data_IF_242610956961
#
_entry.id   IF_242610956961
#
_cell.length_a   1.000
_cell.length_b   1.000
_cell.length_c   1.000
_cell.angle_alpha   90.00
_cell.angle_beta   90.00
_cell.angle_gamma   90.00
#
_symmetry.space_group_name_H-M   'P 1'
#
loop_
_entity.id
_entity.type
_entity.pdbx_description
1 polymer ?
#
# COMPACT_ATOMS: atom_id res chain seq x y z
N UNK A 1 -15.39 -52.20 -28.47
CA UNK A 1 -15.74 -50.74 -27.91
C UNK A 1 -14.71 -49.45 -27.13
N UNK A 2 -13.94 -49.12 -27.75
CA UNK A 2 -12.98 -48.08 -27.25
C UNK A 2 -13.66 -46.72 -26.44
N UNK A 3 -12.79 -46.72 -25.19
CA UNK A 3 -13.71 -45.60 -24.26
C UNK A 3 -11.93 -44.62 -24.59
N UNK A 4 -11.59 -43.68 -25.08
CA UNK A 4 -10.68 -43.33 -24.15
C UNK A 4 -11.17 -42.50 -22.95
N UNK A 5 -10.09 -42.01 -22.38
CA UNK A 5 -10.51 -41.23 -21.00
C UNK A 5 -9.25 -39.69 -21.57
N UNK A 6 -9.47 -38.82 -20.73
CA UNK A 6 -9.28 -37.75 -20.53
C UNK A 6 -8.97 -37.12 -19.32
N UNK A 7 -7.43 -37.44 -19.07
CA UNK A 7 -7.15 -36.71 -17.69
C UNK A 7 -6.46 -35.90 -18.45
N UNK A 8 -6.59 -34.49 -17.74
CA UNK A 8 -5.68 -33.52 -17.49
C UNK A 8 -5.03 -33.22 -16.40
N UNK A 9 -3.87 -33.54 -17.00
CA UNK A 9 -2.66 -33.43 -15.71
C UNK A 9 -2.40 -32.18 -15.32
N UNK A 10 -2.81 -31.39 -14.55
CA UNK A 10 -2.18 -30.16 -13.94
C UNK A 10 -0.93 -29.74 -13.48
N UNK A 11 -0.24 -29.34 -14.09
CA UNK A 11 0.93 -29.33 -13.98
C UNK A 11 0.81 -28.04 -13.13
N UNK A 12 1.31 -28.33 -11.76
CA UNK A 12 1.76 -27.02 -10.61
C UNK A 12 3.13 -27.50 -10.31
N UNK A 13 3.37 -26.64 -11.06
CA UNK A 13 5.12 -26.18 -10.38
C UNK A 13 5.12 -25.57 -9.02
N UNK A 14 5.50 -26.55 -8.63
CA UNK A 14 6.28 -26.58 -7.07
C UNK A 14 7.36 -25.80 -7.29
N UNK A 15 7.21 -24.34 -6.31
CA UNK A 15 8.37 -23.60 -6.33
C UNK A 15 9.39 -24.38 -5.20
N UNK A 16 10.30 -24.74 -5.41
CA UNK A 16 11.39 -25.25 -4.78
C UNK A 16 11.55 -24.76 -3.24
N UNK A 17 11.19 -25.77 -2.37
CA UNK A 17 12.00 -25.40 -0.73
C UNK A 17 12.98 -24.70 -0.68
N UNK A 18 12.90 -23.65 -0.18
CA UNK A 18 14.13 -22.72 0.12
C UNK A 18 15.43 -23.53 0.83
N UNK A 19 16.26 -24.16 0.34
CA UNK A 19 17.43 -24.49 1.11
C UNK A 19 17.84 -23.64 2.58
N UNK A 20 17.93 -25.07 3.55
CA UNK A 20 18.79 -24.16 4.49
C UNK A 20 20.26 -23.07 4.05
N UNK A 21 20.70 -23.81 2.92
CA UNK A 21 22.29 -22.79 2.82
C UNK A 21 21.51 -21.58 2.57
N UNK A 22 20.27 -21.36 1.77
CA UNK A 22 19.63 -19.95 0.34
C UNK A 22 19.50 -19.26 2.30
N UNK A 23 18.64 -20.20 3.28
CA UNK A 23 18.48 -18.98 4.38
C UNK A 23 19.93 -18.61 5.36
N UNK A 24 20.97 -19.36 5.00
CA UNK A 24 21.78 -18.97 5.55
C UNK A 24 23.08 -17.62 4.71
N UNK A 25 22.52 -17.55 3.22
CA UNK A 25 22.49 -16.80 2.51
C UNK A 25 22.17 -15.62 2.71
N UNK A 26 20.87 -15.91 2.94
CA UNK A 26 20.09 -14.28 3.59
C UNK A 26 19.96 -14.14 5.21
N UNK A 27 20.89 -14.63 5.58
CA UNK A 27 21.35 -14.04 7.44
C UNK A 27 23.02 -13.20 6.99
N UNK A 28 23.50 -13.81 6.09
CA UNK A 28 24.81 -12.54 5.72
C UNK A 28 24.26 -10.83 4.96
N UNK A 29 24.32 -10.23 6.03
CA UNK A 29 24.34 -9.09 5.70
C UNK A 29 24.79 -8.28 4.51
N UNK A 30 25.83 -8.77 3.95
CA UNK A 30 26.24 -8.44 2.59
C UNK A 30 25.69 -9.26 1.64
N UNK A 31 25.02 -10.02 1.51
CA UNK A 31 24.24 -10.75 0.32
C UNK A 31 22.96 -10.38 0.91
N UNK A 32 22.05 -9.48 1.51
CA UNK A 32 20.94 -9.16 1.95
C UNK A 32 21.10 -7.32 1.01
N UNK A 33 22.26 -7.19 1.36
CA UNK A 33 22.65 -5.71 0.40
C UNK A 33 22.93 -5.67 -0.98
N UNK A 34 23.18 -7.01 -1.11
CA UNK A 34 23.74 -7.22 -2.73
C UNK A 34 22.52 -7.60 -3.43
N UNK A 35 21.33 -8.38 -2.78
CA UNK A 35 20.19 -8.73 -3.17
C UNK A 35 19.18 -7.10 -3.14
N UNK A 36 19.17 -6.66 -2.19
CA UNK A 36 18.66 -5.20 -2.23
C UNK A 36 18.95 -4.33 -3.63
N UNK A 37 20.60 -4.42 -3.32
CA UNK A 37 20.81 -3.37 -4.62
C UNK A 37 20.60 -4.14 -5.97
N UNK A 38 20.48 -5.19 -6.17
CA UNK A 38 19.93 -6.35 -6.86
C UNK A 38 18.49 -6.10 -7.30
N UNK A 39 17.52 -6.20 -6.52
CA UNK A 39 16.36 -5.30 -6.47
C UNK A 39 16.12 -4.26 -7.04
N UNK A 40 17.14 -3.42 -6.12
CA UNK A 40 16.49 -1.78 -6.59
C UNK A 40 17.44 -1.32 -7.76
N UNK A 41 18.37 -2.38 -8.44
CA UNK A 41 19.11 -2.12 -9.97
C UNK A 41 18.19 -2.56 -11.13
N UNK A 42 17.05 -3.69 -10.46
CA UNK A 42 16.57 -4.37 -11.24
C UNK A 42 15.52 -3.11 -12.33
N UNK A 43 16.12 -2.17 -13.10
CA UNK A 43 15.23 -1.17 -13.64
C UNK A 43 14.37 -1.90 -14.91
N UNK A 44 12.88 -1.89 -14.00
CA UNK A 44 12.05 -2.06 -15.50
C UNK A 44 12.13 -1.74 -16.87
N UNK A 45 12.50 -2.55 -17.20
CA UNK A 45 13.07 -2.43 -19.02
C UNK A 45 11.85 -1.54 -19.27
N UNK A 46 11.12 -0.62 -19.63
CA UNK A 46 10.07 -0.42 -20.12
C UNK A 46 10.43 -0.29 -21.83
N UNK A 47 11.24 -0.35 -22.06
CA UNK A 47 11.33 -0.04 -23.67
C UNK A 47 11.41 -1.50 -24.50
N UNK A 48 10.59 -1.96 -24.28
CA UNK A 48 9.85 -3.49 -25.64
C UNK A 48 9.02 -2.90 -25.93
N UNK A 49 8.47 -1.63 -27.07
CA UNK A 49 7.30 -1.26 -27.48
C UNK A 49 7.37 -2.59 -28.64
N UNK A 50 6.46 -3.61 -29.01
CA UNK A 50 5.88 -4.79 -29.64
C UNK A 50 6.53 -4.20 -31.13
N UNK A 51 7.09 -4.93 -31.88
CA UNK A 51 7.59 -4.98 -33.49
C UNK A 51 6.22 -4.42 -33.94
N UNK A 52 6.04 -3.41 -34.95
CA UNK A 52 4.48 -3.18 -35.59
C UNK A 52 4.62 -3.83 -36.34
N UNK A 53 3.53 -4.67 -36.53
CA UNK A 53 2.95 -5.18 -37.72
C UNK A 53 2.80 -4.63 -38.87
N UNK A 54 3.46 -4.72 -39.78
CA UNK A 54 3.68 -4.61 -41.32
C UNK A 54 2.08 -5.12 -42.08
N UNK A 55 1.38 -3.51 -41.68
CA UNK A 55 0.13 -3.59 -42.68
C UNK A 55 0.38 -3.67 -44.18
N UNK A 56 -0.21 -4.32 -44.91
CA UNK A 56 0.36 -4.53 -46.17
C UNK A 56 -0.41 -3.92 -46.58
N UNK A 57 0.41 -2.99 -47.81
CA UNK A 57 0.27 -1.80 -48.83
C UNK A 57 -0.66 -1.93 -50.16
N UNK A 58 -1.80 -1.16 -49.71
CA UNK A 58 -2.79 -0.53 -50.63
C UNK A 58 -2.28 0.09 -51.62
N UNK A 59 -2.09 0.30 -52.95
CA UNK A 59 -1.39 1.40 -53.78
C UNK A 59 -2.69 2.35 -53.73
N UNK A 60 -2.09 3.98 -53.72
CA UNK A 60 -2.44 5.12 -55.08
C UNK A 60 -3.41 5.28 -54.97
N UNK A 61 -3.81 7.45 -54.38
CA UNK A 61 -3.78 8.36 -55.22
C UNK A 61 -3.05 9.51 -54.43
N UNK A 62 -2.83 10.04 -55.14
CA UNK A 62 -1.70 11.60 -54.22
C UNK A 62 -2.82 12.66 -54.46
N UNK A 63 -3.43 13.73 -52.96
CA UNK A 63 -2.98 15.02 -53.16
C UNK A 63 -2.25 15.32 -52.01
N UNK A 64 -1.97 16.80 -52.29
CA UNK A 64 -0.47 17.39 -51.88
C UNK A 64 -1.21 18.60 -50.85
N UNK A 65 -0.24 19.17 -50.23
CA UNK A 65 0.19 20.18 -48.89
C UNK A 65 -1.09 20.91 -48.88
N UNK A 66 -0.79 21.11 -46.80
CA UNK A 66 -0.24 22.14 -46.42
C UNK A 66 0.20 22.24 -44.88
N UNK A 67 1.18 22.16 -44.21
CA UNK A 67 1.96 23.21 -43.55
C UNK A 67 1.41 24.21 -42.18
N UNK A 68 2.02 23.15 -41.27
CA UNK A 68 2.03 24.34 -40.32
C UNK A 68 3.25 23.68 -39.68
N UNK A 69 4.85 24.28 -39.37
CA UNK A 69 5.18 25.36 -38.62
C UNK A 69 5.20 24.64 -37.21
N UNK A 70 6.00 24.47 -36.73
CA UNK A 70 6.73 24.91 -35.90
C UNK A 70 6.21 25.00 -34.08
N UNK A 71 6.60 24.00 -33.37
CA UNK A 71 6.97 23.82 -31.69
C UNK A 71 7.94 22.54 -31.68
N UNK A 72 9.55 24.18 -31.41
CA UNK A 72 10.34 23.62 -30.56
C UNK A 72 10.34 23.85 -29.40
N UNK A 73 11.02 23.09 -28.38
CA UNK A 73 10.88 23.37 -27.27
C UNK A 73 10.12 24.07 -26.22
N UNK A 74 10.08 23.24 -24.71
CA UNK A 74 10.57 22.84 -23.34
C UNK A 74 10.27 21.90 -23.20
N UNK A 75 10.81 21.05 -22.64
CA UNK A 75 10.38 20.16 -21.37
C UNK A 75 11.85 18.98 -20.80
N UNK A 76 12.68 19.61 -21.17
CA UNK A 76 14.23 19.07 -20.39
C UNK A 76 14.28 20.06 -19.12
N UNK A 77 13.37 19.49 -18.25
CA UNK A 77 13.19 20.06 -16.97
C UNK A 77 12.33 19.28 -16.43
N UNK A 78 12.76 18.62 -15.35
CA UNK A 78 11.62 17.75 -14.47
C UNK A 78 11.61 16.40 -13.83
N UNK A 79 13.01 16.35 -14.11
CA UNK A 79 13.22 14.91 -13.62
C UNK A 79 14.11 15.07 -12.11
N UNK A 80 13.13 15.48 -11.62
CA UNK A 80 13.58 15.84 -9.93
C UNK A 80 12.26 16.45 -9.35
N UNK A 81 11.28 16.50 -9.22
CA UNK A 81 10.01 17.35 -8.80
C UNK A 81 9.38 16.37 -8.51
N UNK A 82 9.08 14.85 -8.81
CA UNK A 82 7.62 14.57 -8.97
C UNK A 82 7.55 13.30 -7.60
N UNK A 83 8.06 12.77 -7.18
CA UNK A 83 7.45 12.37 -5.98
C UNK A 83 7.43 13.25 -4.82
N UNK A 84 6.15 14.02 -4.53
CA UNK A 84 6.10 14.95 -3.78
C UNK A 84 5.87 13.64 -2.50
N UNK A 85 6.64 14.70 -1.15
CA UNK A 85 6.06 14.11 0.00
C UNK A 85 4.69 13.82 0.46
N UNK A 86 4.11 14.81 -0.51
CA UNK A 86 2.13 14.79 0.23
C UNK A 86 1.43 13.34 -0.62
N UNK A 87 2.79 12.51 -1.04
CA UNK A 87 2.02 11.60 -1.75
C UNK A 87 2.77 9.86 -1.53
N UNK A 88 3.27 10.12 -0.22
CA UNK A 88 3.77 9.23 0.46
C UNK A 88 2.61 8.77 1.33
N UNK A 89 2.28 7.41 1.40
CA UNK A 89 1.65 7.04 2.77
C UNK A 89 1.52 6.36 3.94
N UNK A 90 3.02 5.61 3.80
CA UNK A 90 4.19 5.10 4.53
C UNK A 90 5.02 6.06 5.11
N UNK A 91 5.73 6.04 6.48
CA UNK A 91 6.86 6.83 6.93
C UNK A 91 7.82 5.74 7.16
N UNK A 92 8.98 6.28 7.00
CA UNK A 92 10.10 5.42 7.68
C UNK A 92 10.53 5.77 9.28
N UNK A 93 10.44 5.63 10.04
CA UNK A 93 10.97 6.34 11.78
C UNK A 93 12.04 5.39 12.30
N UNK A 94 13.52 6.18 12.06
CA UNK A 94 14.53 5.88 13.11
C UNK A 94 13.91 5.53 14.15
N UNK A 95 14.01 4.47 14.88
CA UNK A 95 13.79 4.90 16.69
C UNK A 95 15.75 5.02 16.92
N UNK A 96 15.70 4.90 18.31
CA UNK A 96 17.26 5.05 18.88
C UNK A 96 18.32 3.56 18.83
N UNK A 97 17.72 2.53 18.43
CA UNK A 97 18.64 1.63 17.89
C UNK A 97 19.31 1.31 16.74
N UNK A 98 18.83 1.99 15.97
CA UNK A 98 19.44 2.34 14.56
C UNK A 98 18.64 1.54 13.71
N UNK A 99 17.58 1.01 14.10
CA UNK A 99 16.65 0.51 12.91
C UNK A 99 15.90 1.74 12.42
N UNK A 100 15.26 0.98 11.11
CA UNK A 100 14.06 1.79 10.39
C UNK A 100 12.81 0.91 10.56
N UNK A 101 12.22 1.38 10.99
CA UNK A 101 10.65 0.54 10.97
C UNK A 101 9.75 2.13 10.15
N UNK A 102 9.44 0.91 8.87
CA UNK A 102 8.52 1.59 8.24
C UNK A 102 7.32 1.45 8.42
N UNK A 103 6.56 2.60 9.25
CA UNK A 103 5.12 2.39 9.42
C UNK A 103 3.69 2.75 8.38
N UNK A 104 2.94 2.64 7.88
CA UNK A 104 1.73 3.45 7.70
C UNK A 104 1.41 4.93 8.59
N UNK A 105 1.51 5.74 7.60
CA UNK A 105 0.85 7.39 8.41
C UNK A 105 -0.84 7.30 8.87
N UNK A 106 -0.75 7.62 9.89
CA UNK A 106 -1.73 7.84 10.33
C UNK A 106 -2.55 9.04 10.48
N UNK A 107 -1.81 10.14 10.83
CA UNK A 107 -2.22 11.49 11.33
C UNK A 107 -1.79 12.58 9.76
N UNK A 108 -0.88 12.08 9.05
CA UNK A 108 -0.44 12.79 8.06
C UNK A 108 0.41 13.30 8.30
N UNK A 109 0.82 13.42 9.97
CA UNK A 109 2.33 14.46 10.11
C UNK A 109 2.86 13.28 10.58
N UNK A 110 4.41 13.31 9.87
CA UNK A 110 5.14 12.06 9.88
C UNK A 110 6.12 12.45 10.95
N UNK A 111 6.18 13.41 11.62
CA UNK A 111 6.89 13.56 13.02
C UNK A 111 5.96 13.09 14.26
N UNK A 112 4.65 13.48 13.88
CA UNK A 112 4.07 12.73 15.35
C UNK A 112 3.83 11.20 15.45
N UNK A 113 3.85 11.03 13.58
CA UNK A 113 3.55 9.49 13.98
C UNK A 113 4.65 8.40 14.09
N UNK A 114 5.95 9.39 13.56
CA UNK A 114 7.31 8.34 14.37
C UNK A 114 7.15 9.05 15.60
N UNK A 115 6.92 9.81 16.58
CA UNK A 115 7.18 10.20 17.90
C UNK A 115 5.85 9.26 18.80
N UNK A 116 5.06 8.72 18.20
CA UNK A 116 3.99 7.72 18.48
C UNK A 116 4.25 6.80 18.87
N UNK A 117 4.88 6.33 17.68
CA UNK A 117 5.94 5.08 17.35
C UNK A 117 7.16 4.53 18.49
N UNK A 118 7.49 5.91 18.92
CA UNK A 118 8.87 5.92 19.86
C UNK A 118 8.61 5.94 20.96
N UNK A 119 7.57 6.03 21.48
CA UNK A 119 7.00 6.21 22.94
C UNK A 119 6.28 4.91 23.02
N UNK A 120 5.90 4.09 22.08
CA UNK A 120 5.51 2.44 22.00
C UNK A 120 6.76 1.66 22.38
N UNK A 121 7.40 1.54 21.35
CA UNK A 121 8.75 1.48 21.16
C UNK A 121 9.51 1.02 22.72
N UNK A 122 10.01 2.29 22.95
CA UNK A 122 10.94 2.73 23.91
C UNK A 122 10.36 2.81 24.77
N UNK A 123 9.30 3.31 25.22
CA UNK A 123 8.33 3.89 26.13
C UNK A 123 8.71 5.09 26.82
N UNK A 124 8.94 5.80 26.28
CA UNK A 124 10.33 7.25 26.38
C UNK A 124 9.53 8.09 25.46
N UNK A 125 10.25 9.46 25.91
CA UNK A 125 9.60 10.87 25.31
C UNK A 125 10.76 10.70 23.76
N UNK A 126 10.42 10.67 22.42
CA UNK A 126 11.40 11.25 21.27
C UNK A 126 12.04 11.89 21.89
N UNK A 127 13.43 11.94 21.43
CA UNK A 127 14.28 13.11 21.19
C UNK A 127 13.73 14.15 20.17
N UNK A 128 14.19 15.69 20.00
CA UNK A 128 13.75 16.66 18.65
C UNK A 128 13.67 15.67 17.52
N UNK A 129 13.09 15.41 16.70
CA UNK A 129 12.50 14.65 15.51
C UNK A 129 12.58 15.30 14.21
N UNK A 130 12.90 15.01 13.34
CA UNK A 130 13.39 16.14 11.57
C UNK A 130 12.83 15.08 10.99
N UNK A 131 11.48 15.24 9.70
CA UNK A 131 11.43 14.75 8.50
C UNK A 131 12.18 15.25 7.86
N UNK A 132 12.44 14.13 6.90
CA UNK A 132 13.08 14.72 5.45
C UNK A 132 12.30 13.85 4.07
N UNK A 133 12.48 14.57 3.07
CA UNK A 133 12.29 13.28 1.60
C UNK A 133 13.65 12.91 1.32
N UNK A 134 13.61 11.81 1.10
CA UNK A 134 14.89 10.79 0.90
C UNK A 134 15.05 10.70 -0.47
N UNK A 135 14.08 11.82 -1.54
CA UNK A 135 14.80 11.77 -2.59
C UNK A 135 14.10 10.53 -3.53
N UNK A 136 13.69 9.56 -3.11
CA UNK A 136 12.87 8.40 -3.90
C UNK A 136 11.02 8.19 -3.48
N UNK A 137 11.04 9.48 -2.65
CA UNK A 137 9.02 9.79 -2.54
C UNK A 137 8.62 8.53 -0.79
N UNK A 138 9.88 8.63 -0.58
CA UNK A 138 9.55 8.42 1.07
C UNK A 138 10.14 9.63 1.80
N UNK A 139 9.42 9.29 3.28
CA UNK A 139 9.59 10.42 4.31
C UNK A 139 10.20 9.71 5.42
N UNK A 140 11.00 9.99 5.56
CA UNK A 140 12.18 9.54 6.77
C UNK A 140 12.32 10.76 8.00
N UNK A 141 11.86 10.17 9.14
CA UNK A 141 11.89 10.78 10.52
C UNK A 141 13.35 9.92 10.94
N UNK A 142 13.55 11.40 11.85
CA UNK A 142 15.49 10.82 12.41
C UNK A 142 15.36 12.12 13.33
N UNK A 143 16.25 11.34 14.91
CA UNK A 143 16.58 12.65 15.61
C UNK A 143 16.94 13.53 14.87
N UNK A 144 17.06 14.67 15.71
CA UNK A 144 18.09 15.95 15.63
C UNK A 144 19.20 15.97 15.60
N UNK A 145 20.05 15.95 14.53
CA UNK A 145 21.73 15.93 14.66
C UNK A 145 22.23 14.78 14.41
N UNK A 146 21.30 13.55 13.82
CA UNK A 146 21.93 12.36 13.21
C UNK A 146 22.36 12.38 11.92
N UNK A 147 23.25 11.75 11.65
CA UNK A 147 23.67 11.59 10.08
C UNK A 147 22.98 11.36 9.14
N UNK A 148 22.88 12.16 8.51
CA UNK A 148 21.65 11.39 7.27
C UNK A 148 22.75 11.25 5.73
N UNK A 149 21.74 10.41 5.04
CA UNK A 149 22.28 9.92 3.87
C UNK A 149 22.17 11.23 2.75
N UNK A 150 23.34 11.26 2.02
CA UNK A 150 23.76 11.99 1.27
C UNK A 150 22.22 12.49 0.08
N UNK A 151 21.79 13.47 -0.36
CA UNK A 151 20.59 13.64 -0.97
C UNK A 151 19.05 13.83 -0.50
N UNK A 152 19.29 13.29 0.88
CA UNK A 152 17.77 13.49 1.78
C UNK A 152 17.97 15.27 1.83
N UNK A 153 16.46 15.96 1.90
CA UNK A 153 16.20 16.87 2.31
C UNK A 153 15.63 17.28 2.94
N UNK A 154 16.00 18.21 4.21
CA UNK A 154 14.70 18.35 5.54
C UNK A 154 13.78 19.04 4.94
N UNK A 155 12.24 18.35 5.41
CA UNK A 155 11.34 18.87 5.15
C UNK A 155 10.92 20.12 6.19
N UNK A 156 9.93 21.33 5.81
CA UNK A 156 10.03 22.61 6.86
C UNK A 156 8.97 21.82 7.68
N UNK A 157 8.88 22.14 8.85
CA UNK A 157 8.06 22.18 9.97
C UNK A 157 6.29 22.03 9.26
N UNK A 158 5.72 21.09 9.64
CA UNK A 158 3.93 21.14 9.65
C UNK A 158 4.14 20.50 8.64
N UNK A 159 4.90 20.23 7.34
CA UNK A 159 4.74 19.32 6.01
C UNK A 159 3.73 18.44 6.22
N UNK A 160 2.54 18.31 6.06
CA UNK A 160 1.88 17.06 6.01
C UNK A 160 1.39 16.08 4.89
N UNK A 161 1.60 14.54 4.68
CA UNK A 161 0.99 13.60 3.43
C UNK A 161 -0.73 14.18 3.56
N UNK A 162 -0.88 13.61 2.35
CA UNK A 162 -2.36 13.92 1.97
C UNK A 162 -3.28 12.83 3.10
N UNK A 163 -3.93 13.45 4.03
CA UNK A 163 -5.10 12.36 5.15
C UNK A 163 -5.98 11.68 3.72
N UNK A 164 -6.57 12.25 3.23
CA UNK A 164 -7.14 11.34 2.23
C UNK A 164 -6.39 10.10 1.62
N UNK A 165 -5.56 10.37 0.97
CA UNK A 165 -4.87 8.97 0.44
C UNK A 165 -4.19 8.07 1.34
N UNK A 166 -4.14 8.36 2.91
CA UNK A 166 -3.79 7.53 3.80
C UNK A 166 -4.94 6.64 3.90
N UNK A 167 -5.88 7.43 4.13
CA UNK A 167 -7.04 6.92 3.97
C UNK A 167 -7.43 5.76 2.96
N UNK A 168 -7.03 6.31 1.61
CA UNK A 168 -7.52 5.25 0.83
C UNK A 168 -6.81 4.13 0.86
N UNK A 169 -5.50 4.17 1.27
CA UNK A 169 -4.72 2.99 1.06
C UNK A 169 -5.31 1.97 2.19
N UNK A 170 -5.49 2.75 3.46
CA UNK A 170 -6.20 2.05 4.58
C UNK A 170 -7.16 0.92 4.26
N UNK A 171 -7.99 1.72 3.83
CA UNK A 171 -9.53 0.84 3.39
C UNK A 171 -9.14 0.20 2.25
N UNK A 172 -8.35 0.15 1.32
CA UNK A 172 -8.32 -0.31 0.26
C UNK A 172 -7.29 -2.06 0.64
N UNK A 173 -6.12 -1.72 1.96
CA UNK A 173 -5.71 -2.63 2.27
C UNK A 173 -6.41 -3.48 3.83
N UNK A 174 -7.67 -3.06 4.05
CA UNK A 174 -8.65 -3.18 4.77
C UNK A 174 -9.42 -4.81 5.02
N UNK A 175 -8.59 -5.30 5.87
CA UNK A 175 -9.39 -7.11 6.16
C UNK A 175 -10.85 -7.18 6.49
N UNK A 176 -11.58 -6.38 6.68
CA UNK A 176 -12.95 -6.16 6.89
C UNK A 176 -14.08 -5.61 5.69
N UNK A 177 -13.63 -4.71 5.12
CA UNK A 177 -14.41 -5.01 3.75
C UNK A 177 -13.10 -4.05 2.46
N UNK A 178 -11.97 -4.14 2.40
CA UNK A 178 -11.15 -4.07 1.68
C UNK A 178 -10.98 -5.12 0.72
N UNK A 179 -9.67 -4.83 0.09
CA UNK A 179 -9.25 -5.48 -0.96
C UNK A 179 -8.92 -7.28 -0.14
N UNK A 180 -8.18 -7.15 0.66
CA UNK A 180 -8.03 -8.90 1.24
C UNK A 180 -9.08 -9.03 2.15
N UNK A 181 -9.80 -8.52 2.29
CA UNK A 181 -10.77 -9.33 3.13
C UNK A 181 -11.53 -10.48 2.59
N UNK A 182 -11.40 -10.41 0.93
CA UNK A 182 -11.79 -11.69 0.30
C UNK A 182 -10.66 -11.93 -0.94
N UNK A 183 -10.57 -12.72 -1.90
CA UNK A 183 -9.99 -12.51 -3.42
C UNK A 183 -10.42 -12.43 -4.51
N UNK A 184 -10.83 -11.29 -4.21
CA UNK A 184 -11.55 -10.62 -5.17
C UNK A 184 -10.99 -10.59 -6.56
N UNK A 185 -12.00 -10.88 -7.51
CA UNK A 185 -11.71 -10.86 -9.21
C UNK A 185 -11.26 -9.32 -9.49
N UNK A 186 -10.84 -8.97 -10.86
CA UNK A 186 -10.66 -7.81 -11.02
C UNK A 186 -11.26 -6.84 -11.44
N UNK A 187 -12.84 -7.06 -11.49
CA UNK A 187 -13.90 -6.25 -11.82
C UNK A 187 -14.96 -5.93 -10.70
N UNK A 188 -14.98 -6.90 -9.46
CA UNK A 188 -15.05 -6.39 -8.19
C UNK A 188 -14.17 -6.07 -7.55
N UNK A 189 -12.87 -5.66 -7.12
CA UNK A 189 -11.75 -5.02 -6.94
C UNK A 189 -11.17 -3.53 -7.48
N UNK A 190 -11.62 -3.46 -8.73
CA UNK A 190 -12.41 -2.04 -9.54
C UNK A 190 -13.15 -1.10 -9.04
N UNK A 191 -14.40 -2.07 -8.48
CA UNK A 191 -15.69 -1.27 -8.19
C UNK A 191 -15.36 -1.18 -6.62
N UNK A 192 -15.12 -1.08 -5.97
CA UNK A 192 -14.34 -1.39 -4.69
C UNK A 192 -13.28 -0.14 -4.57
N UNK A 193 -12.32 -0.19 -5.27
CA UNK A 193 -11.19 1.30 -5.71
C UNK A 193 -11.81 2.36 -5.92
N UNK A 194 -13.01 1.77 -6.67
CA UNK A 194 -14.00 3.40 -7.87
C UNK A 194 -14.64 4.01 -6.64
N UNK A 195 -15.44 3.39 -6.07
CA UNK A 195 -16.35 3.49 -4.70
C UNK A 195 -15.40 4.32 -3.17
N UNK A 196 -14.13 3.85 -3.06
CA UNK A 196 -13.09 4.60 -2.16
C UNK A 196 -12.68 5.58 -2.95
N UNK A 197 -12.15 5.90 -3.99
CA UNK A 197 -11.74 6.76 -4.39
C UNK A 197 -13.16 8.01 -4.60
N UNK A 198 -13.97 7.73 -4.96
CA UNK A 198 -15.60 8.78 -4.80
C UNK A 198 -15.86 8.88 -3.83
N UNK A 199 -15.96 8.25 -2.59
CA UNK A 199 -15.92 8.78 -1.18
C UNK A 199 -15.23 9.15 -0.35
N UNK A 200 -13.88 9.79 -0.57
CA UNK A 200 -12.65 10.52 -0.25
C UNK A 200 -12.54 12.10 -1.34
N UNK A 201 -13.69 11.87 -2.03
CA UNK A 201 -13.41 13.14 -3.12
C UNK A 201 -12.07 13.42 -4.35
N UNK A 202 -11.67 12.43 -4.21
CA UNK A 202 -10.09 11.90 -4.86
C UNK A 202 -10.32 12.41 -6.48
N UNK A 203 -10.66 13.82 -6.69
CA UNK A 203 -11.34 14.34 -8.43
C UNK A 203 -9.78 14.21 -9.22
N UNK A 204 -9.98 13.83 -10.17
CA UNK A 204 -8.89 13.45 -11.38
C UNK A 204 -8.64 12.42 -10.86
N UNK A 205 -8.27 11.40 -10.09
CA UNK A 205 -7.17 9.85 -9.73
C UNK A 205 -8.23 9.02 -10.63
N UNK A 206 -7.83 7.61 -10.84
CA UNK A 206 -7.95 7.31 -12.10
C UNK A 206 -7.51 5.56 -11.25
N UNK A 207 -8.78 4.55 -11.66
CA UNK A 207 -8.62 3.26 -11.21
C UNK A 207 -8.44 2.20 -12.63
N UNK A 208 -6.89 1.91 -12.59
CA UNK A 208 -5.97 1.14 -13.77
C UNK A 208 -5.91 -0.16 -13.31
N UNK A 209 -5.59 -1.30 -14.15
CA UNK A 209 -5.02 -2.38 -13.64
C UNK A 209 -4.08 -3.17 -14.83
N UNK A 210 -3.21 -3.21 -13.85
CA UNK A 210 -2.24 -4.25 -15.07
C UNK A 210 -2.61 -5.61 -15.95
N UNK A 211 -1.49 -5.47 -16.74
CA UNK A 211 -2.36 -6.69 -17.71
C UNK A 211 -2.43 -8.26 -16.86
N UNK A 212 -3.07 -8.73 -17.30
CA UNK A 212 -3.47 -10.04 -16.54
C UNK A 212 -5.25 -10.32 -16.12
N UNK A 213 -5.40 -11.52 -15.61
CA UNK A 213 -7.09 -11.78 -15.13
C UNK A 213 -6.79 -12.18 -13.54
N UNK A 214 -7.98 -11.70 -12.43
CA UNK A 214 -7.59 -11.91 -11.10
C UNK A 214 -9.24 -12.48 -11.23
N UNK A 215 -9.23 -13.92 -11.38
CA UNK A 215 -10.82 -14.78 -11.26
C UNK A 215 -10.93 -14.71 -9.51
N UNK A 216 -10.56 -14.35 -8.92
CA UNK A 216 -10.80 -14.90 -7.21
C UNK A 216 -11.17 -16.04 -6.66
N UNK A 217 -9.97 -16.82 -7.53
CA UNK A 217 -10.54 -18.34 -7.04
C UNK A 217 -8.78 -19.36 -7.10
N UNK A 218 -7.82 -18.59 -8.00
CA UNK A 218 -6.50 -18.69 -7.75
C UNK A 218 -5.46 -17.55 -7.89
N UNK A 219 -5.83 -16.40 -8.53
CA UNK A 219 -5.36 -15.40 -8.54
C UNK A 219 -6.63 -14.51 -8.13
N UNK A 220 -5.42 -13.41 -6.83
CA UNK A 220 -6.52 -11.91 -6.12
C UNK A 220 -6.17 -11.06 -7.04
N UNK A 221 -6.79 -9.43 -6.54
CA UNK A 221 -6.20 -8.12 -7.19
C UNK A 221 -5.88 -7.16 -5.59
N UNK A 222 -4.87 -7.25 -5.88
CA UNK A 222 -3.97 -6.43 -5.17
C UNK A 222 -3.89 -4.61 -5.73
N UNK A 223 -3.69 -3.62 -4.64
CA UNK A 223 -3.22 -2.87 -5.20
C UNK A 223 -2.47 -1.92 -5.30
N UNK A 224 -1.32 -0.94 -5.33
CA UNK A 224 -0.73 -0.20 -4.93
C UNK A 224 -1.57 1.47 -5.55
N UNK A 225 -0.72 2.46 -4.58
CA UNK A 225 -0.92 3.97 -4.91
C UNK A 225 0.18 4.35 -6.21
N UNK A 226 -0.27 5.25 -7.13
CA UNK A 226 0.68 6.24 -8.00
C UNK A 226 0.34 7.66 -7.49
N UNK A 227 1.04 8.09 -6.55
CA UNK A 227 -0.05 9.17 -6.60
C UNK A 227 0.63 10.83 -6.87
N UNK A 228 2.10 10.28 -7.60
CA UNK A 228 2.64 11.43 -8.35
C UNK A 228 1.43 11.68 -9.78
N UNK A 229 0.69 10.10 -10.81
CA UNK A 229 -0.05 10.02 -11.71
C UNK A 229 -1.71 9.83 -11.33
N UNK A 230 -1.95 9.90 -9.99
CA UNK A 230 -3.37 9.87 -9.26
C UNK A 230 -3.83 8.71 -9.57
N UNK A 231 -3.18 7.55 -9.63
CA UNK A 231 -3.61 6.35 -9.73
C UNK A 231 -3.60 5.37 -8.92
N UNK A 232 -5.05 4.76 -8.51
CA UNK A 232 -4.87 2.75 -8.13
C UNK A 232 -4.75 2.45 -9.09
N UNK A 233 -3.29 1.23 -9.38
CA UNK A 233 -3.09 0.35 -10.12
C UNK A 233 -3.41 -1.06 -9.25
N UNK A 234 -4.63 -2.24 -9.98
CA UNK A 234 -4.91 -3.13 -9.82
C UNK A 234 -3.69 -3.88 -10.58
N UNK A 235 -3.40 -4.89 -9.62
CA UNK A 235 -2.84 -5.97 -9.99
C UNK A 235 -3.01 -7.10 -9.57
N UNK A 236 -3.05 -8.28 -10.76
CA UNK A 236 -3.63 -9.32 -10.66
C UNK A 236 -2.45 -10.09 -10.04
N UNK A 237 -2.39 -10.97 -9.07
CA UNK A 237 -1.33 -11.92 -8.16
C UNK A 237 -1.74 -13.45 -7.68
N UNK A 238 -0.85 -14.90 -8.26
CA UNK A 238 -1.67 -15.73 -7.91
C UNK A 238 -1.53 -15.61 -6.28
N UNK A 239 -2.36 -16.10 -5.82
CA UNK A 239 -2.78 -16.00 -4.42
C UNK A 239 -4.29 -16.72 -4.22
N UNK A 240 -4.67 -16.56 -2.72
CA UNK A 240 -5.98 -17.00 -2.36
C UNK A 240 -6.53 -16.22 -1.25
N UNK A 241 -7.55 -16.15 -1.17
CA UNK A 241 -8.17 -15.92 0.38
C UNK A 241 -7.13 -15.93 1.61
N UNK A 242 -7.22 -15.05 2.40
CA UNK A 242 -6.84 -15.49 3.74
C UNK A 242 -7.36 -16.91 4.18
N UNK A 243 -7.17 -17.52 5.26
CA UNK A 243 -7.60 -18.32 5.96
C UNK A 243 -8.23 -17.82 7.07
N UNK A 244 -9.87 -18.26 7.08
CA UNK A 244 -10.86 -18.13 7.65
C UNK A 244 -10.62 -17.65 9.47
N UNK A 245 -9.67 -19.37 9.49
CA UNK A 245 -9.27 -18.95 10.80
C UNK A 245 -8.00 -18.47 11.36
N UNK A 246 -7.65 -17.44 10.72
CA UNK A 246 -6.41 -16.66 10.96
C UNK A 246 -7.11 -16.11 12.16
N UNK A 247 -5.97 -15.70 12.97
CA UNK A 247 -6.25 -14.25 14.27
C UNK A 247 -6.79 -13.40 13.90
N UNK A 248 -6.04 -12.51 12.76
CA UNK A 248 -6.48 -11.63 12.19
C UNK A 248 -7.92 -11.44 11.49
N UNK A 249 -8.42 -12.24 10.60
CA UNK A 249 -9.22 -12.76 9.77
C UNK A 249 -10.22 -12.69 10.91
N UNK A 250 -10.42 -13.46 12.07
CA UNK A 250 -10.88 -13.66 13.20
C UNK A 250 -11.59 -12.22 13.66
N UNK A 251 -10.32 -11.50 13.98
CA UNK A 251 -10.50 -10.07 13.96
C UNK A 251 -11.19 -9.31 13.53
N UNK A 252 -11.15 -9.01 11.92
CA UNK A 252 -11.16 -8.24 10.97
C UNK A 252 -13.03 -8.82 10.96
N UNK A 253 -13.55 -10.19 11.10
CA UNK A 253 -14.82 -10.31 10.96
C UNK A 253 -15.37 -10.18 12.20
N UNK A 254 -15.27 -10.25 13.33
CA UNK A 254 -16.20 -10.34 14.93
C UNK A 254 -15.56 -8.58 14.64
N UNK A 255 -15.05 -7.40 14.44
CA UNK A 255 -15.28 -6.33 14.31
C UNK A 255 -15.78 -5.62 13.50
N UNK A 256 -15.99 -6.35 12.15
CA UNK A 256 -16.85 -5.68 11.23
C UNK A 256 -18.37 -6.25 11.85
N UNK A 257 -18.75 -6.83 12.25
CA UNK A 257 -20.01 -7.46 12.83
C UNK A 257 -19.82 -7.10 13.72
N UNK A 258 -19.72 -6.22 14.83
CA UNK A 258 -19.45 -5.33 15.67
C UNK A 258 -20.30 -3.64 15.49
N UNK A 259 -19.18 -3.51 14.71
CA UNK A 259 -19.40 -2.32 13.98
C UNK A 259 -20.92 -2.10 13.10
N UNK A 260 -21.20 -2.93 12.35
CA UNK A 260 -22.47 -3.01 11.51
C UNK A 260 -23.66 -3.23 13.01
N UNK A 261 -24.09 -3.49 13.58
CA UNK A 261 -24.35 -3.92 14.41
C UNK A 261 -24.68 -2.77 15.95
N UNK A 262 -23.92 -2.19 15.71
CA UNK A 262 -23.83 -0.52 16.81
C UNK A 262 -23.32 0.34 16.11
N UNK A 263 -23.38 1.81 16.35
CA UNK A 263 -23.14 2.72 15.90
C UNK A 263 -22.24 3.35 17.25
N UNK A 264 -21.51 2.59 17.29
CA UNK A 264 -19.79 2.87 18.53
C UNK A 264 -19.35 4.26 18.16
N UNK A 265 -19.11 4.54 19.30
CA UNK A 265 -18.09 5.69 19.50
C UNK A 265 -16.71 5.30 19.46
N UNK A 266 -15.34 6.26 19.11
CA UNK A 266 -14.60 5.79 19.04
C UNK A 266 -13.48 5.05 20.02
N UNK A 267 -13.79 5.30 21.61
CA UNK A 267 -12.93 4.55 22.23
C UNK A 267 -13.99 3.02 22.55
N UNK A 268 -15.34 3.32 22.56
CA UNK A 268 -15.82 2.24 22.42
C UNK A 268 -15.43 0.86 21.87
N UNK A 269 -15.43 1.25 20.16
CA UNK A 269 -14.86 0.32 19.04
C UNK A 269 -13.37 0.05 19.40
N UNK A 270 -12.65 1.13 19.71
CA UNK A 270 -11.30 0.78 20.26
C UNK A 270 -10.89 -0.37 20.96
N UNK A 271 -12.39 -0.27 22.11
CA UNK A 271 -12.04 -1.20 23.88
C UNK A 271 -12.41 -2.36 22.82
N UNK A 272 -13.57 -2.57 22.22
CA UNK A 272 -13.97 -3.63 21.25
C UNK A 272 -12.78 -4.30 20.28
N UNK A 273 -11.98 -3.48 19.53
CA UNK A 273 -10.94 -4.09 18.94
C UNK A 273 -9.82 -5.03 19.48
N UNK A 274 -9.44 -4.54 20.80
CA UNK A 274 -8.55 -4.90 21.75
C UNK A 274 -9.15 -6.05 22.22
N UNK A 275 -10.59 -5.92 22.98
CA UNK A 275 -10.92 -7.37 23.39
C UNK A 275 -10.89 -8.16 22.70
N UNK A 276 -11.39 -8.37 21.16
CA UNK A 276 -11.28 -9.34 20.20
C UNK A 276 -10.74 -9.83 19.87
N UNK A 277 -9.42 -8.98 19.87
CA UNK A 277 -7.87 -9.33 19.54
C UNK A 277 -6.81 -10.03 20.48
N UNK A 278 -7.69 -9.46 21.67
CA UNK A 278 -7.21 -11.06 23.10
C UNK A 278 -7.68 -12.34 23.41
N UNK A 279 -8.90 -12.21 22.68
CA UNK A 279 -9.48 -13.41 22.46
C UNK A 279 -9.17 -14.12 21.55
N UNK A 280 -9.10 -13.42 19.93
CA UNK A 280 -7.98 -14.49 18.94
C UNK A 280 -6.92 -14.25 19.35
N UNK A 281 -5.88 -14.43 20.20
CA UNK A 281 -4.75 -14.26 20.38
C UNK A 281 -3.29 -13.48 20.08
N UNK A 282 -3.78 -12.15 19.62
CA UNK A 282 -3.00 -11.51 19.29
C UNK A 282 -3.28 -9.99 19.65
N UNK A 283 -3.32 -10.28 21.17
CA UNK A 283 -3.58 -8.75 21.47
C UNK A 283 -2.51 -8.45 22.14
N UNK A 284 -0.91 -8.72 22.21
CA UNK A 284 0.24 -8.50 22.71
C UNK A 284 0.98 -7.84 21.20
N UNK A 285 0.62 -8.19 19.75
CA UNK A 285 1.14 -8.06 18.90
C UNK A 285 -0.01 -6.54 18.04
N UNK A 286 -0.94 -6.12 18.58
CA UNK A 286 -2.04 -5.37 18.25
C UNK A 286 -1.81 -3.68 18.59
N UNK A 287 -1.26 -2.87 17.12
CA UNK A 287 -1.49 -1.68 17.77
C UNK A 287 -3.02 -1.33 17.28
N UNK A 288 -3.34 0.08 17.78
CA UNK A 288 -4.59 0.22 17.58
C UNK A 288 -4.49 1.82 17.63
N UNK A 289 -4.49 2.49 16.45
CA UNK A 289 -4.75 3.95 16.02
C UNK A 289 -5.91 4.38 15.88
N UNK A 290 -6.20 5.72 17.18
CA UNK A 290 -7.72 5.97 17.14
C UNK A 290 -7.37 7.99 16.35
N UNK A 291 -8.49 7.47 15.52
CA UNK A 291 -8.35 8.93 14.70
C UNK A 291 -9.78 9.67 14.98
N UNK A 292 -9.49 11.03 15.55
CA UNK A 292 -11.25 11.64 15.68
C UNK A 292 -11.72 11.75 14.64
N UNK A 293 -12.96 11.92 14.48
CA UNK A 293 -14.05 12.40 13.47
C UNK A 293 -15.10 12.61 13.56
N UNK A 294 -15.20 13.78 14.57
CA UNK A 294 -16.70 14.09 15.11
C UNK A 294 -17.65 14.72 13.70
N UNK A 295 -17.33 14.63 12.74
CA UNK A 295 -18.11 14.60 11.64
C UNK A 295 -19.10 13.41 11.37
N UNK A 296 -18.20 12.37 11.69
CA UNK A 296 -18.90 10.96 11.74
C UNK A 296 -19.81 10.47 12.92
N UNK A 297 -21.16 9.85 12.17
CA UNK A 297 -22.01 9.43 13.22
C UNK A 297 -21.86 8.46 14.48
N UNK A 298 -20.77 7.40 13.32
CA UNK A 298 -20.25 6.22 13.73
C UNK A 298 -19.09 6.34 13.36
N UNK A 299 -18.25 5.06 14.40
CA UNK A 299 -16.74 4.33 14.11
C UNK A 299 -16.58 3.94 13.00
N UNK A 300 -15.49 3.78 11.58
CA UNK A 300 -15.25 2.91 11.10
C UNK A 300 -14.15 2.32 11.84
N UNK A 301 -13.78 1.14 11.09
CA UNK A 301 -12.40 0.54 11.53
C UNK A 301 -12.08 -0.16 10.20
N UNK A 302 -10.17 -0.12 9.78
CA UNK A 302 -9.90 -0.59 8.76
C UNK A 302 -8.57 -1.89 10.01
N UNK A 303 -8.73 -2.73 9.44
CA UNK A 303 -8.03 -3.85 9.73
C UNK A 303 -6.76 -4.23 9.12
N UNK A 304 -5.41 -3.64 9.11
CA UNK A 304 -4.30 -3.95 8.14
C UNK A 304 -3.31 -4.79 9.07
N UNK A 305 -2.52 -5.89 7.72
CA UNK A 305 -1.98 -7.02 8.33
C UNK A 305 -0.36 -6.49 7.48
N UNK A 306 0.80 -5.98 8.17
CA UNK A 306 1.68 -5.85 7.55
C UNK A 306 3.02 -5.75 8.59
N UNK A 307 3.23 -7.19 8.61
CA UNK A 307 4.71 -7.77 9.85
C UNK A 307 4.18 -7.53 10.88
N UNK A 308 3.34 -6.85 11.73
CA UNK A 308 1.96 -6.59 12.53
C UNK A 308 0.76 -6.74 12.23
N UNK A 309 -0.43 -6.99 13.31
CA UNK A 309 -1.62 -6.28 13.06
C UNK A 309 -1.91 -5.15 13.63
N UNK A 310 -2.19 -4.01 12.88
CA UNK A 310 -2.59 -2.83 13.08
C UNK A 310 -4.52 -2.63 13.14
N UNK A 311 -5.26 -2.02 13.77
CA UNK A 311 -6.32 -1.35 13.37
C UNK A 311 -6.68 -0.17 13.51
N UNK A 312 -7.08 1.27 12.29
CA UNK A 312 -7.33 2.15 12.06
C UNK A 312 -8.56 2.43 12.35
N UNK A 313 -9.21 3.05 13.88
CA UNK A 313 -10.26 3.37 14.28
C UNK A 313 -10.95 4.77 13.75
N UNK A 314 -11.75 5.32 12.83
CA UNK A 314 -11.78 6.99 12.64
C UNK A 314 -13.58 6.75 13.33
N UNK A 315 -13.74 7.91 13.88
CA UNK A 315 -15.01 8.34 14.34
C UNK A 315 -15.11 9.11 15.55
N UNK A 316 -16.41 9.72 16.06
CA UNK A 316 -16.72 10.78 16.63
C UNK A 316 -16.21 10.14 18.55
N UNK A 317 -15.89 11.21 19.02
CA UNK A 317 -15.66 10.44 20.65
C UNK A 317 -16.66 10.34 21.61
N UNK A 318 -17.61 11.01 20.89
CA UNK A 318 -19.18 10.20 21.93
C UNK A 318 -20.16 9.99 20.64
N UNK A 319 -20.78 9.19 20.94
CA UNK A 319 -22.14 8.55 20.15
C UNK A 319 -23.30 9.33 20.29
N UNK A 320 -23.71 10.19 19.17
CA UNK A 320 -24.59 11.15 19.60
C UNK A 320 -25.76 10.82 20.53
#
# INVERSE_FOLDING_TARGET
MNRHGHTTDTYVRRLPLVSDEQVRLLSDSDAKQALFEEITTMTIDTRTAPPAQDHARVPRRTFVLAAAVALLSVAAVGWAVFNSVQGSTSVGCHTGDGAVSIVDAVTGDPVSDCAALWRQDTGTQPPPLVAYDNGDGGIEVVPEGSSIPRGWQPLEPGVTQDPRLIELEAALDDHIDGLPADCHPLDAARTIAEREVDRLGLDGWQVVAERGEADGAGTCTYFLLESERQTVVLIPLDGGAAPDDAPYSVLAGELGTALEQGCLSLPDAAAQARQIAADAGIGEGLVVHEVTDDAATCARADVNVGGGVEVTIRGPQATP
#
